data_IF_368154275680
#
_entry.id   IF_368154275680
#
_cell.length_a   1.000
_cell.length_b   1.000
_cell.length_c   1.000
_cell.angle_alpha   90.00
_cell.angle_beta   90.00
_cell.angle_gamma   90.00
#
_symmetry.space_group_name_H-M   'P 1'
#
loop_
_entity.id
_entity.type
_entity.pdbx_description
1 polymer ?
#
# COMPACT_ATOMS: atom_id res chain seq x y z
N UNK A 1 -62.65 -0.12 38.65
CA UNK A 1 -61.33 -1.38 38.23
C UNK A 1 -62.05 -1.73 37.16
N UNK A 2 -61.73 -1.63 36.03
CA UNK A 2 -62.07 -2.59 35.00
C UNK A 2 -61.48 -2.08 33.41
N UNK A 3 -60.76 -2.98 32.78
CA UNK A 3 -59.91 -2.97 31.91
C UNK A 3 -60.54 -3.08 30.41
N UNK A 4 -59.60 -1.78 29.82
CA UNK A 4 -59.78 -1.75 28.10
C UNK A 4 -58.97 -2.26 27.28
N UNK A 5 -59.74 -3.67 26.76
CA UNK A 5 -59.24 -4.20 25.48
C UNK A 5 -59.46 -3.68 24.61
N UNK A 6 -58.40 -3.09 23.59
CA UNK A 6 -58.87 -2.46 22.53
C UNK A 6 -58.52 -3.63 21.31
N UNK A 7 -59.75 -4.20 20.41
CA UNK A 7 -59.33 -4.78 19.78
C UNK A 7 -58.51 -4.62 18.35
N UNK A 8 -57.39 -5.33 18.19
CA UNK A 8 -56.79 -5.47 17.32
C UNK A 8 -57.36 -6.38 15.56
N UNK A 9 -58.76 -5.45 15.25
CA UNK A 9 -59.15 -6.04 14.26
C UNK A 9 -59.23 -4.63 13.32
N UNK A 10 -58.82 -3.69 13.13
CA UNK A 10 -58.72 -2.88 12.18
C UNK A 10 -57.24 -2.09 11.56
N UNK A 11 -56.04 -2.90 11.43
CA UNK A 11 -54.96 -2.55 11.19
C UNK A 11 -54.79 -3.29 9.71
N UNK A 12 -55.55 -4.46 9.59
CA UNK A 12 -55.08 -5.30 8.51
C UNK A 12 -55.76 -5.07 6.98
N UNK A 13 -56.55 -4.01 6.92
CA UNK A 13 -57.08 -3.51 5.59
C UNK A 13 -56.74 -2.56 4.58
N UNK A 14 -55.77 -1.68 5.44
CA UNK A 14 -54.92 -0.77 5.10
C UNK A 14 -53.55 -0.71 3.94
N UNK A 15 -53.19 -2.24 4.72
CA UNK A 15 -51.99 -2.59 4.07
C UNK A 15 -52.05 -3.43 2.52
N UNK A 16 -53.34 -3.95 2.03
CA UNK A 16 -53.28 -4.91 0.91
C UNK A 16 -53.59 -3.78 -0.92
N UNK A 17 -53.92 -2.22 -0.11
CA UNK A 17 -54.34 -1.58 -1.37
C UNK A 17 -53.30 -0.87 -1.97
N UNK A 18 -51.65 -0.63 -1.27
CA UNK A 18 -50.92 0.42 -1.48
C UNK A 18 -49.31 -0.69 -1.99
N UNK A 19 -49.79 -2.02 -2.06
CA UNK A 19 -48.69 -2.85 -2.91
C UNK A 19 -48.85 -3.23 -4.71
N UNK A 20 -50.06 -2.10 -5.11
CA UNK A 20 -49.64 -2.14 -6.38
C UNK A 20 -49.64 -0.74 -7.38
N UNK A 21 -49.42 0.17 -7.00
CA UNK A 21 -49.63 1.34 -8.05
C UNK A 21 -47.82 1.55 -8.17
N UNK A 22 -46.74 0.55 -7.73
CA UNK A 22 -45.21 0.91 -8.29
C UNK A 22 -45.32 0.68 -9.37
N UNK A 23 -45.57 1.20 -10.95
CA UNK A 23 -44.78 0.74 -11.75
C UNK A 23 -43.24 -0.40 -11.56
N UNK A 24 -43.21 -1.79 -11.40
CA UNK A 24 -41.71 -2.76 -11.03
C UNK A 24 -41.49 -1.72 -12.68
N UNK A 25 -40.31 -0.66 -12.53
CA UNK A 25 -39.41 -0.29 -13.44
C UNK A 25 -38.33 -1.69 -13.73
N UNK A 26 -39.13 -2.69 -14.86
CA UNK A 26 -38.23 -3.53 -15.33
C UNK A 26 -37.15 -2.82 -16.33
N UNK A 27 -35.80 -2.89 -15.36
CA UNK A 27 -35.03 -2.46 -16.12
C UNK A 27 -34.44 -3.68 -17.35
N UNK A 28 -35.26 -2.98 -18.66
CA UNK A 28 -34.45 -3.85 -19.59
C UNK A 28 -33.32 -3.38 -19.90
N UNK A 29 -32.29 -4.76 -19.61
CA UNK A 29 -30.75 -4.55 -20.13
C UNK A 29 -30.98 -4.74 -21.39
N UNK A 30 -30.54 -4.08 -21.96
CA UNK A 30 -30.41 -4.11 -23.41
C UNK A 30 -29.15 -5.38 -23.32
N UNK A 31 -29.38 -6.48 -24.20
CA UNK A 31 -28.67 -7.55 -24.41
C UNK A 31 -27.14 -7.01 -25.26
N UNK A 32 -26.77 -5.68 -24.80
CA UNK A 32 -25.34 -5.84 -25.02
C UNK A 32 -24.70 -6.75 -24.65
N UNK A 33 -23.75 -7.80 -25.40
CA UNK A 33 -22.87 -8.08 -24.84
C UNK A 33 -22.24 -7.53 -23.78
N UNK A 34 -21.35 -7.67 -22.42
CA UNK A 34 -20.46 -7.23 -21.47
C UNK A 34 -19.21 -6.96 -21.59
N UNK A 35 -19.14 -5.77 -22.69
CA UNK A 35 -17.93 -5.41 -23.46
C UNK A 35 -16.94 -5.31 -21.64
N UNK A 36 -15.92 -5.89 -21.67
CA UNK A 36 -14.87 -5.95 -20.89
C UNK A 36 -14.06 -4.17 -20.23
N UNK A 37 -14.52 -3.85 -19.67
CA UNK A 37 -13.58 -2.62 -19.26
C UNK A 37 -12.05 -2.60 -19.92
N UNK A 38 -11.51 -3.26 -19.83
CA UNK A 38 -10.31 -3.41 -20.72
C UNK A 38 -10.47 -3.51 -21.71
N UNK A 39 -11.33 -3.53 -22.51
CA UNK A 39 -11.55 -3.50 -24.15
C UNK A 39 -11.84 -2.31 -24.19
N UNK A 40 -12.45 -1.31 -23.23
CA UNK A 40 -13.02 0.24 -23.66
C UNK A 40 -11.45 1.18 -23.13
N UNK A 41 -10.94 0.50 -22.02
CA UNK A 41 -9.95 1.43 -21.54
C UNK A 41 -8.83 0.54 -21.19
N UNK A 42 -7.95 0.57 -22.46
CA UNK A 42 -6.34 -0.09 -22.23
C UNK A 42 -5.70 -0.17 -21.45
N UNK A 43 -5.99 1.09 -20.28
CA UNK A 43 -5.04 1.40 -19.03
C UNK A 43 -5.89 0.42 -18.24
N UNK A 44 -7.06 -0.42 -18.29
CA UNK A 44 -7.09 -1.40 -17.26
C UNK A 44 -6.57 -2.45 -17.49
N UNK A 45 -5.96 -2.65 -18.36
CA UNK A 45 -4.85 -3.80 -18.29
C UNK A 45 -3.47 -3.52 -17.62
N UNK A 46 -3.38 -4.67 -16.87
CA UNK A 46 -1.58 -4.71 -16.10
C UNK A 46 -0.62 -4.82 -17.31
N UNK A 47 0.24 -3.75 -17.31
CA UNK A 47 1.62 -4.06 -18.28
C UNK A 47 2.27 -4.79 -17.47
N UNK A 48 2.36 -5.52 -18.36
CA UNK A 48 3.28 -7.17 -18.56
C UNK A 48 5.14 -6.10 -18.49
N UNK A 49 5.92 -6.61 -17.53
CA UNK A 49 7.65 -6.10 -17.75
C UNK A 49 7.96 -6.54 -19.16
N UNK A 50 8.96 -6.15 -19.92
CA UNK A 50 9.57 -6.26 -20.75
C UNK A 50 10.88 -7.74 -21.16
N UNK A 51 10.90 -8.09 -22.21
CA UNK A 51 11.97 -9.39 -22.22
C UNK A 51 13.24 -8.59 -22.25
N UNK A 52 13.79 -9.03 -21.62
CA UNK A 52 15.95 -8.98 -21.42
C UNK A 52 15.96 -8.23 -20.22
N UNK A 53 15.09 -7.58 -19.38
CA UNK A 53 15.74 -6.51 -18.44
C UNK A 53 16.75 -7.61 -17.41
N UNK A 54 17.42 -6.46 -16.93
CA UNK A 54 18.48 -6.83 -16.15
C UNK A 54 17.48 -6.61 -14.37
N UNK A 55 17.49 -7.27 -13.66
CA UNK A 55 17.17 -7.06 -12.03
C UNK A 55 17.86 -7.28 -11.55
N UNK A 56 17.40 -6.11 -10.21
CA UNK A 56 18.54 -5.97 -9.16
C UNK A 56 17.52 -6.05 -8.04
N UNK A 57 17.86 -6.66 -7.02
CA UNK A 57 17.26 -6.68 -5.39
C UNK A 57 17.39 -5.50 -4.73
N UNK A 58 16.35 -5.04 -4.96
CA UNK A 58 16.38 -4.00 -3.48
C UNK A 58 16.60 -3.64 -2.43
N UNK A 59 17.29 -5.07 -1.77
CA UNK A 59 18.25 -5.28 -0.74
C UNK A 59 19.54 -4.52 -0.28
N UNK A 60 19.62 -4.40 -2.15
CA UNK A 60 21.37 -3.95 -2.51
C UNK A 60 21.08 -2.42 -2.87
N UNK A 61 20.07 -1.82 -2.70
CA UNK A 61 19.70 -0.66 -3.03
C UNK A 61 19.81 0.15 -1.67
N UNK A 62 19.19 1.94 -1.66
CA UNK A 62 19.26 2.39 -0.39
C UNK A 62 17.84 1.88 -0.42
N UNK A 63 17.34 1.55 1.46
CA UNK A 63 16.23 1.50 1.56
C UNK A 63 15.58 2.19 2.88
N UNK A 64 14.53 2.84 2.79
CA UNK A 64 14.49 3.97 3.93
C UNK A 64 13.29 3.48 4.40
N UNK A 65 12.67 3.72 5.77
CA UNK A 65 11.26 2.95 6.60
C UNK A 65 11.78 2.05 7.46
N UNK A 66 13.47 1.41 7.62
CA UNK A 66 13.34 0.45 8.38
C UNK A 66 14.16 0.66 10.01
N UNK A 67 13.64 0.97 10.67
CA UNK A 67 13.98 1.07 11.80
C UNK A 67 14.59 -0.21 12.67
N UNK A 68 14.75 -1.09 12.02
CA UNK A 68 15.88 -2.57 12.79
C UNK A 68 16.39 -3.11 12.17
N UNK A 69 17.64 -3.93 12.40
CA UNK A 69 18.56 -4.59 11.40
C UNK A 69 17.98 -6.21 12.04
N UNK A 70 17.81 -6.70 13.27
CA UNK A 70 17.86 -7.72 13.63
C UNK A 70 16.22 -8.14 13.35
N UNK A 71 15.53 -8.32 11.84
CA UNK A 71 14.56 -8.54 11.41
C UNK A 71 14.07 -10.02 10.97
N UNK A 72 13.39 -10.73 10.95
CA UNK A 72 13.17 -12.28 10.80
C UNK A 72 12.98 -12.15 9.33
N UNK A 73 12.26 -11.04 8.25
CA UNK A 73 12.35 -11.29 6.98
C UNK A 73 12.97 -9.67 7.18
N UNK A 74 13.83 -9.40 5.90
CA UNK A 74 14.82 -7.85 5.96
C UNK A 74 13.13 -7.02 5.24
N UNK A 75 12.15 -7.10 5.10
CA UNK A 75 11.35 -5.85 5.16
C UNK A 75 10.38 -5.85 6.21
N UNK A 76 10.48 -6.37 7.47
CA UNK A 76 9.76 -6.58 8.49
C UNK A 76 9.99 -4.71 9.10
N UNK A 77 8.66 -4.53 9.89
CA UNK A 77 9.23 -3.36 10.79
C UNK A 77 9.40 -3.29 12.01
N UNK A 78 9.60 -4.22 12.40
CA UNK A 78 9.88 -4.65 14.18
C UNK A 78 11.21 -6.19 13.85
N UNK A 79 11.92 -5.98 14.74
CA UNK A 79 12.85 -7.00 15.40
C UNK A 79 12.18 -8.14 15.30
N UNK A 80 12.77 -9.30 15.24
CA UNK A 80 12.53 -10.88 15.46
C UNK A 80 12.04 -10.72 16.81
N UNK A 81 12.94 -10.51 17.86
CA UNK A 81 12.77 -10.26 19.49
C UNK A 81 11.47 -9.66 19.72
N UNK A 82 10.63 -8.92 18.85
CA UNK A 82 9.65 -8.27 19.67
C UNK A 82 8.51 -9.50 19.04
N UNK A 83 8.48 -10.92 18.89
CA UNK A 83 7.70 -12.02 18.46
C UNK A 83 7.33 -12.24 19.80
N UNK A 84 8.33 -12.41 20.75
CA UNK A 84 7.82 -13.05 22.57
C UNK A 84 7.48 -11.69 22.89
N UNK A 85 7.42 -10.58 22.60
CA UNK A 85 7.06 -9.32 23.78
C UNK A 85 5.70 -8.84 23.26
N UNK A 86 5.69 -8.29 22.17
CA UNK A 86 4.46 -7.72 21.61
C UNK A 86 3.32 -9.10 21.44
N UNK A 87 2.00 -8.09 21.44
CA UNK A 87 0.97 -8.71 21.17
C UNK A 87 0.72 -9.59 20.12
N UNK A 88 0.84 -10.50 19.46
CA UNK A 88 0.38 -11.43 17.79
C UNK A 88 -0.82 -10.40 17.46
N UNK A 89 -1.31 -9.86 17.47
CA UNK A 89 -1.87 -8.47 16.56
C UNK A 89 -0.96 -7.27 15.80
N UNK A 90 -0.20 -7.18 16.95
CA UNK A 90 1.21 -6.02 16.65
C UNK A 90 1.94 -6.92 15.40
N UNK A 91 2.94 -7.92 16.06
CA UNK A 91 3.30 -8.52 15.63
C UNK A 91 3.22 -8.95 14.28
N UNK A 92 1.92 -8.98 13.81
CA UNK A 92 1.14 -9.92 12.91
C UNK A 92 1.14 -8.29 11.72
N UNK A 93 0.81 -7.37 12.37
CA UNK A 93 0.64 -6.22 11.13
C UNK A 93 2.61 -5.38 11.27
N UNK A 94 3.29 -6.07 12.49
CA UNK A 94 4.15 -5.08 12.05
C UNK A 94 5.46 -6.00 10.82
N UNK A 95 4.97 -6.81 10.44
CA UNK A 95 5.42 -7.78 9.34
C UNK A 95 4.78 -6.83 7.68
N UNK A 96 4.16 -6.43 7.71
CA UNK A 96 3.42 -5.28 6.91
C UNK A 96 4.97 -4.37 6.41
N UNK A 97 4.68 -4.07 4.87
CA UNK A 97 5.94 -3.37 4.74
C UNK A 97 5.92 -1.93 4.81
N UNK A 98 4.50 -1.26 5.20
CA UNK A 98 4.14 0.05 5.58
C UNK A 98 5.34 1.09 5.62
N UNK A 99 5.19 1.94 4.88
CA UNK A 99 6.21 3.15 4.91
C UNK A 99 7.69 3.07 4.40
N UNK A 100 7.97 1.60 4.13
CA UNK A 100 9.11 1.45 3.59
C UNK A 100 9.36 1.98 1.90
N UNK A 101 10.44 2.47 1.62
CA UNK A 101 10.88 2.48 0.32
C UNK A 101 11.73 2.30 -0.02
N UNK A 102 12.53 2.25 -1.40
CA UNK A 102 13.61 1.66 -2.36
C UNK A 102 14.40 3.17 -3.19
N UNK A 103 15.11 3.60 -2.86
CA UNK A 103 15.96 4.51 -3.56
C UNK A 103 17.17 4.19 -4.71
N UNK A 104 16.99 5.18 -5.07
CA UNK A 104 17.99 4.17 -6.41
C UNK A 104 17.78 5.28 -7.24
N UNK A 105 19.24 5.37 -8.32
CA UNK A 105 19.57 6.26 -9.45
C UNK A 105 19.90 5.27 -10.56
N UNK A 106 18.89 5.76 -11.87
CA UNK A 106 19.07 5.05 -13.32
C UNK A 106 19.14 5.89 -14.15
N UNK A 107 19.58 5.36 -15.38
CA UNK A 107 20.08 5.66 -16.79
C UNK A 107 18.87 5.36 -17.32
N UNK A 108 17.90 4.42 -16.61
CA UNK A 108 16.56 3.88 -17.66
C UNK A 108 15.71 4.31 -18.44
N UNK A 109 15.04 3.84 -19.65
CA UNK A 109 13.97 4.45 -20.03
C UNK A 109 12.55 3.86 -19.60
N UNK A 110 12.80 2.76 -19.21
CA UNK A 110 11.84 2.09 -18.34
C UNK A 110 11.92 1.52 -17.23
N UNK A 111 11.11 1.11 -16.22
CA UNK A 111 10.99 0.44 -15.11
C UNK A 111 10.03 -0.42 -14.79
N UNK A 112 10.35 -1.88 -14.79
CA UNK A 112 9.81 -2.72 -14.04
C UNK A 112 10.31 -3.11 -12.82
N UNK A 113 8.94 -4.09 -11.90
CA UNK A 113 9.18 -4.39 -11.15
C UNK A 113 8.73 -5.78 -10.52
N UNK A 114 9.46 -7.05 -9.58
CA UNK A 114 9.06 -7.68 -9.39
C UNK A 114 8.84 -7.70 -7.49
N UNK A 115 7.63 -8.23 -7.20
CA UNK A 115 7.76 -8.77 -5.53
C UNK A 115 7.21 -9.73 -5.57
N UNK A 116 7.88 -10.28 -4.05
CA UNK A 116 6.98 -11.58 -3.87
C UNK A 116 6.09 -11.31 -2.31
N UNK A 117 4.99 -11.21 -2.23
CA UNK A 117 3.95 -11.03 -1.44
C UNK A 117 4.19 -12.31 0.09
N UNK A 118 3.53 -11.84 0.83
CA UNK A 118 3.29 -12.87 2.14
C UNK A 118 1.85 -13.40 1.70
N UNK A 119 0.86 -12.05 1.98
CA UNK A 119 -0.02 -12.27 1.75
C UNK A 119 -1.54 -12.83 0.73
N UNK A 120 -2.11 -13.66 0.32
CA UNK A 120 -2.58 -13.90 -0.90
C UNK A 120 -3.98 -13.11 -1.00
N UNK A 121 -4.30 -12.55 0.50
CA UNK A 121 -5.71 -10.72 0.30
C UNK A 121 -4.88 -9.63 -0.08
N UNK A 122 -4.77 -9.41 -1.48
CA UNK A 122 -4.10 -8.69 -2.15
C UNK A 122 -4.85 -7.40 -1.59
N UNK A 123 -6.68 -6.93 -1.98
CA UNK A 123 -6.82 -5.70 -1.31
C UNK A 123 -7.53 -5.66 0.21
N UNK A 124 -8.89 -5.03 0.59
CA UNK A 124 -9.78 -5.02 1.27
C UNK A 124 -10.69 -4.82 1.26
N UNK A 125 -11.87 -5.23 1.67
CA UNK A 125 -13.56 -4.42 1.37
C UNK A 125 -13.23 -2.68 0.82
N UNK A 126 -12.52 -2.33 2.04
CA UNK A 126 -12.34 -0.55 1.70
C UNK A 126 -11.23 0.10 1.45
N UNK A 127 -10.23 -0.66 0.70
CA UNK A 127 -9.05 0.28 0.24
C UNK A 127 -8.56 -1.05 -0.52
N UNK A 128 -7.94 -0.39 -1.64
CA UNK A 128 -8.01 -1.23 -2.68
C UNK A 128 -6.40 -1.79 -3.39
N UNK A 129 -6.65 -3.12 -3.94
CA UNK A 129 -4.77 -3.35 -3.74
C UNK A 129 -3.75 -2.75 -4.31
N UNK A 130 -3.86 -1.80 -5.10
CA UNK A 130 -2.86 -0.93 -5.32
C UNK A 130 -2.13 -0.57 -3.87
N UNK A 131 -3.28 -0.12 -3.03
CA UNK A 131 -2.72 0.03 -1.62
C UNK A 131 -2.31 -0.77 -0.63
N UNK A 132 -3.09 -1.76 -0.76
CA UNK A 132 -2.50 -2.88 0.15
C UNK A 132 -1.44 -3.86 -0.27
N UNK A 133 -1.34 -3.93 -1.37
CA UNK A 133 -0.21 -4.80 -2.35
C UNK A 133 0.46 -4.35 -3.45
N UNK A 134 -0.02 -3.27 -3.38
CA UNK A 134 0.72 -2.77 -4.58
C UNK A 134 2.33 -1.91 -4.33
N UNK A 135 3.03 -1.39 -5.86
CA UNK A 135 3.80 -0.51 -5.54
C UNK A 135 3.56 0.90 -5.95
N UNK A 136 4.10 1.59 -5.57
CA UNK A 136 4.23 2.88 -5.88
C UNK A 136 5.21 3.88 -6.65
N UNK A 137 5.44 4.34 -7.56
CA UNK A 137 7.30 4.87 -8.23
C UNK A 137 6.68 6.39 -8.14
N UNK A 138 7.77 6.94 -7.55
CA UNK A 138 8.24 8.91 -8.16
C UNK A 138 9.45 8.71 -8.57
N UNK A 139 9.64 10.22 -8.97
CA UNK A 139 10.87 10.28 -9.55
C UNK A 139 11.03 11.71 -9.03
N UNK A 140 12.50 12.30 -9.27
CA UNK A 140 12.30 13.37 -8.73
C UNK A 140 12.27 14.33 -9.46
N UNK A 141 12.32 15.82 -9.45
CA UNK A 141 12.51 17.08 -10.07
C UNK A 141 12.57 17.77 -9.59
N UNK A 142 13.81 18.48 -9.52
CA UNK A 142 14.11 19.44 -8.81
C UNK A 142 14.24 18.86 -7.22
N UNK A 143 13.74 19.82 -6.38
CA UNK A 143 13.05 19.53 -4.95
C UNK A 143 12.22 18.55 -4.86
N UNK A 144 11.27 18.46 -5.50
CA UNK A 144 9.88 17.60 -5.76
C UNK A 144 10.01 16.51 -6.08
N UNK A 145 9.12 15.82 -5.87
CA UNK A 145 8.88 14.38 -6.30
C UNK A 145 7.64 14.57 -6.79
N UNK A 146 7.80 13.60 -8.15
CA UNK A 146 6.56 13.48 -9.00
C UNK A 146 5.99 11.93 -9.29
N UNK A 147 5.12 11.84 -8.57
CA UNK A 147 4.44 10.44 -9.31
C UNK A 147 4.57 9.93 -10.89
N UNK A 148 4.98 8.40 -10.97
CA UNK A 148 5.28 8.28 -12.07
C UNK A 148 4.42 6.82 -12.81
N UNK A 149 4.28 5.99 -11.79
CA UNK A 149 3.60 5.09 -12.26
C UNK A 149 3.46 4.19 -10.51
N UNK A 150 2.58 2.85 -11.06
CA UNK A 150 1.98 2.03 -10.14
C UNK A 150 2.36 0.35 -10.38
N UNK A 151 2.68 -0.43 -9.33
CA UNK A 151 2.47 -1.84 -9.55
C UNK A 151 1.61 -2.27 -8.78
N UNK A 152 0.64 -2.75 -9.64
CA UNK A 152 -0.68 -3.42 -10.04
C UNK A 152 -0.33 -5.05 -8.85
N UNK A 153 -1.28 -5.69 -8.13
CA UNK A 153 -0.62 -6.89 -7.56
C UNK A 153 -2.08 -7.39 -7.96
N UNK A 154 -1.55 -8.40 -9.28
CA UNK A 154 -2.35 -8.85 -10.10
C UNK A 154 -2.92 -10.81 -9.92
N UNK A 155 -0.82 -11.18 -9.57
CA UNK A 155 -1.17 -12.54 -8.85
C UNK A 155 -0.48 -12.73 -7.73
N UNK A 156 -0.85 -14.27 -6.98
CA UNK A 156 0.32 -14.27 -5.57
C UNK A 156 1.39 -15.50 -6.24
N UNK A 157 2.23 -15.84 -5.58
CA UNK A 157 2.91 -14.91 -4.42
C UNK A 157 3.44 -13.77 -5.42
N UNK A 158 4.07 -13.87 -6.73
CA UNK A 158 4.76 -13.21 -7.59
C UNK A 158 4.12 -12.50 -8.36
N UNK A 159 4.44 -11.31 -7.88
CA UNK A 159 3.75 -9.99 -8.75
C UNK A 159 4.83 -9.29 -9.50
N UNK A 160 5.02 -9.22 -11.15
CA UNK A 160 5.81 -8.24 -11.70
C UNK A 160 5.04 -7.42 -12.24
N UNK A 161 5.63 -6.70 -12.84
CA UNK A 161 4.78 -5.33 -13.89
C UNK A 161 5.81 -4.36 -14.44
N UNK A 162 5.60 -3.81 -15.54
CA UNK A 162 6.08 -2.36 -15.77
C UNK A 162 5.48 -1.19 -14.93
N UNK A 163 6.47 -0.39 -13.83
CA UNK A 163 5.72 0.05 -13.46
C UNK A 163 5.43 1.56 -14.32
N UNK A 164 6.71 2.02 -15.37
CA UNK A 164 6.84 3.08 -15.94
C UNK A 164 7.84 3.21 -16.92
N UNK A 165 7.15 4.14 -18.12
CA UNK A 165 8.13 4.98 -19.17
C UNK A 165 8.89 6.03 -18.76
N UNK A 166 10.08 6.58 -18.72
CA UNK A 166 10.46 7.94 -18.02
C UNK A 166 10.77 8.48 -19.71
N UNK A 167 9.59 9.86 -19.58
CA UNK A 167 10.36 10.61 -20.76
C UNK A 167 11.45 11.28 -21.00
N UNK A 168 12.12 11.53 -19.94
CA UNK A 168 13.18 12.42 -19.77
C UNK A 168 15.00 11.66 -19.26
N UNK A 169 15.60 11.87 -20.50
CA UNK A 169 16.97 11.20 -20.16
C UNK A 169 17.97 11.56 -19.53
N UNK A 170 19.03 10.53 -19.25
CA UNK A 170 20.29 10.68 -18.46
C UNK A 170 19.89 10.34 -17.08
N UNK A 171 20.66 10.18 -15.94
CA UNK A 171 20.46 10.00 -14.75
C UNK A 171 19.57 10.47 -13.74
N UNK A 172 18.27 9.57 -13.37
CA UNK A 172 17.30 10.37 -12.76
C UNK A 172 17.24 9.77 -11.23
N UNK A 173 16.82 10.45 -10.42
CA UNK A 173 16.58 9.45 -8.62
C UNK A 173 15.10 9.01 -8.80
N UNK A 174 15.13 8.04 -7.49
CA UNK A 174 13.27 7.45 -7.84
C UNK A 174 13.56 7.19 -6.44
N UNK A 175 11.87 6.92 -5.79
CA UNK A 175 11.53 6.24 -4.82
C UNK A 175 10.38 5.56 -4.82
N UNK A 176 10.82 4.13 -4.52
CA UNK A 176 9.60 2.93 -4.87
C UNK A 176 9.51 2.51 -3.61
N UNK A 177 7.79 2.96 -3.44
CA UNK A 177 7.15 2.72 -1.68
C UNK A 177 6.30 1.23 -1.93
N UNK A 178 6.68 0.65 -0.85
CA UNK A 178 6.25 -0.54 -0.75
C UNK A 178 4.94 -0.97 0.26
N UNK A 179 4.28 -1.97 -0.04
CA UNK A 179 3.21 -2.25 0.29
C UNK A 179 2.63 -1.98 1.49
N UNK A 180 1.37 -1.19 1.64
CA UNK A 180 0.99 -0.61 3.47
C UNK A 180 0.44 -1.86 3.91
N UNK A 181 -0.51 -3.01 3.55
CA UNK A 181 -1.13 -3.78 4.48
C UNK A 181 -0.88 -4.88 3.90
N UNK A 182 0.00 -4.97 3.58
CA UNK A 182 0.78 -6.48 3.04
C UNK A 182 2.39 -6.68 3.30
N UNK A 183 2.87 -7.65 3.98
CA UNK A 183 4.36 -7.81 3.70
C UNK A 183 4.91 -8.17 1.98
N UNK A 184 6.09 -8.14 2.04
CA UNK A 184 6.80 -8.18 0.97
C UNK A 184 8.15 -9.34 1.41
N UNK A 185 8.44 -10.31 0.42
CA UNK A 185 9.80 -11.00 1.46
C UNK A 185 10.70 -10.62 0.12
N UNK A 186 10.66 -10.19 -0.85
CA UNK A 186 11.44 -9.83 -2.01
C UNK A 186 11.02 -8.82 -2.79
N UNK A 187 11.69 -8.03 -3.35
CA UNK A 187 11.14 -6.75 -4.52
C UNK A 187 12.68 -6.64 -5.12
N UNK A 188 12.56 -6.48 -6.54
CA UNK A 188 13.76 -6.25 -7.44
C UNK A 188 12.92 -5.30 -8.24
N UNK A 189 13.87 -4.65 -9.03
CA UNK A 189 13.98 -3.53 -10.26
C UNK A 189 14.64 -4.33 -11.20
N UNK A 190 13.72 -4.32 -12.01
CA UNK A 190 14.06 -4.28 -13.61
C UNK A 190 14.21 -3.22 -14.32
N UNK A 191 15.54 -3.33 -15.13
CA UNK A 191 15.95 -1.59 -16.18
C UNK A 191 16.33 -2.96 -17.62
N UNK A 192 16.62 -2.10 -18.65
CA UNK A 192 16.98 -2.53 -20.03
C UNK A 192 18.67 -3.00 -19.09
N UNK A 193 18.88 -3.81 -20.12
CA UNK A 193 19.93 -4.76 -19.83
C UNK A 193 21.72 -3.55 -19.81
N UNK A 194 21.25 -2.13 -20.76
CA UNK A 194 22.14 -1.43 -20.98
C UNK A 194 21.95 -0.22 -20.10
N UNK A 195 20.96 -0.18 -19.29
CA UNK A 195 20.77 1.22 -17.78
C UNK A 195 21.61 0.52 -16.87
N UNK A 196 22.26 1.31 -16.67
CA UNK A 196 22.83 1.41 -14.86
C UNK A 196 21.59 2.08 -14.18
N UNK A 197 21.78 0.95 -12.72
CA UNK A 197 20.80 1.17 -11.56
C UNK A 197 21.96 1.22 -10.10
N UNK A 198 21.88 2.16 -9.40
CA UNK A 198 22.37 2.21 -8.22
C UNK A 198 22.07 2.71 -6.95
N UNK A 199 22.09 2.61 -5.60
CA UNK A 199 21.73 3.13 -4.59
C UNK A 199 21.72 4.37 -4.66
N UNK A 200 20.89 5.25 -4.28
CA UNK A 200 20.75 6.93 -3.98
C UNK A 200 21.30 7.04 -2.62
N UNK A 201 21.77 8.66 -2.48
CA UNK A 201 22.60 8.82 -1.16
C UNK A 201 21.52 8.70 0.01
N UNK A 202 22.24 7.94 1.11
CA UNK A 202 21.26 8.44 2.38
C UNK A 202 20.74 9.47 2.61
N UNK A 203 19.82 9.61 3.20
CA UNK A 203 19.22 10.50 3.83
C UNK A 203 19.68 10.96 5.41
N UNK A 204 19.56 11.74 5.86
CA UNK A 204 19.42 11.72 7.76
C UNK A 204 18.89 11.16 8.32
N UNK A 205 18.80 11.22 9.77
CA UNK A 205 18.26 10.38 10.48
C UNK A 205 15.98 10.80 10.48
N UNK A 206 15.82 9.71 10.37
CA UNK A 206 13.96 9.71 10.20
C UNK A 206 13.06 10.35 11.22
N UNK A 207 12.05 10.76 11.05
CA UNK A 207 11.34 10.58 11.78
C UNK A 207 10.43 9.56 11.70
N UNK A 208 10.05 9.28 13.36
CA UNK A 208 9.28 7.95 13.75
C UNK A 208 7.31 8.29 13.62
N UNK A 209 6.77 7.91 12.92
CA UNK A 209 5.86 7.75 13.61
C UNK A 209 4.82 7.00 14.16
N UNK A 210 4.23 6.69 14.78
CA UNK A 210 3.03 5.89 15.91
C UNK A 210 1.86 5.90 15.53
N UNK A 211 0.68 5.11 16.07
CA UNK A 211 -0.53 5.31 15.69
C UNK A 211 -1.19 3.54 15.10
N UNK A 212 -2.44 4.16 14.68
CA UNK A 212 -3.06 3.77 14.42
C UNK A 212 -3.26 2.93 12.95
N UNK A 213 -4.66 2.66 12.04
CA UNK A 213 -4.99 2.15 11.10
C UNK A 213 -4.69 3.43 10.05
N UNK A 214 -4.86 4.79 10.30
CA UNK A 214 -4.88 6.01 9.76
C UNK A 214 -2.88 5.97 9.30
N UNK A 215 -2.62 5.72 10.25
CA UNK A 215 -1.16 5.87 10.00
C UNK A 215 -0.65 5.28 9.21
N UNK A 216 -0.68 3.76 9.54
CA UNK A 216 -0.71 2.43 8.60
C UNK A 216 -0.82 2.81 7.19
N UNK A 217 -2.06 3.32 6.95
CA UNK A 217 -2.02 4.27 5.38
C UNK A 217 -3.35 3.42 5.18
N UNK A 218 -4.44 3.29 5.94
CA UNK A 218 -5.76 2.56 5.78
C UNK A 218 -6.32 3.85 5.62
N UNK A 219 -7.25 4.25 4.36
CA UNK A 219 -7.51 3.76 3.12
C UNK A 219 -6.86 4.57 1.83
N UNK A 220 -5.39 4.80 1.84
CA UNK A 220 -4.65 5.20 0.77
C UNK A 220 -4.89 4.67 -0.37
N UNK A 221 -5.34 5.24 -1.58
CA UNK A 221 -5.24 4.48 -3.00
C UNK A 221 -3.78 3.88 -3.41
N UNK A 222 -3.06 4.20 -2.74
CA UNK A 222 -1.07 3.46 -3.08
C UNK A 222 -0.49 4.02 -2.27
N UNK A 223 0.90 3.21 -1.95
CA UNK A 223 1.58 3.41 -0.75
C UNK A 223 2.42 4.39 -0.72
N UNK A 224 2.37 5.28 -2.20
CA UNK A 224 2.95 7.02 -1.56
C UNK A 224 2.16 7.87 -1.35
N UNK A 225 0.85 7.73 -0.78
CA UNK A 225 -0.09 8.65 -0.47
C UNK A 225 -0.79 8.47 0.89
N UNK A 226 0.28 7.15 1.86
CA UNK A 226 -0.34 7.54 3.16
C UNK A 226 0.56 8.70 3.75
N UNK A 227 0.25 9.24 4.30
CA UNK A 227 0.41 10.75 5.17
C UNK A 227 1.88 10.79 5.32
N UNK A 228 2.74 9.68 6.09
CA UNK A 228 4.02 9.80 6.88
C UNK A 228 4.74 10.19 5.20
N UNK A 229 4.66 9.17 4.15
CA UNK A 229 5.15 9.23 2.90
C UNK A 229 5.20 10.67 1.95
N UNK A 230 3.79 10.97 2.42
CA UNK A 230 3.53 12.46 1.82
C UNK A 230 4.40 13.57 2.38
N UNK A 231 4.63 13.09 3.77
CA UNK A 231 5.73 14.31 4.40
C UNK A 231 7.20 14.26 4.03
N UNK A 232 7.48 12.50 3.96
CA UNK A 232 8.59 12.69 3.99
C UNK A 232 9.25 13.39 2.28
N UNK A 233 8.09 13.10 1.37
CA UNK A 233 8.73 13.64 0.35
C UNK A 233 8.40 15.76 0.03
N UNK A 234 8.13 15.62 1.28
CA UNK A 234 7.75 17.50 1.26
C UNK A 234 8.74 17.77 2.11
N UNK A 235 9.40 17.27 3.17
CA UNK A 235 10.57 17.96 4.21
C UNK A 235 11.84 17.36 3.55
N UNK A 236 11.85 16.71 2.75
CA UNK A 236 12.78 15.52 2.14
C UNK A 236 13.64 14.81 3.43
N UNK A 237 13.06 14.54 4.47
CA UNK A 237 13.20 13.16 4.95
C UNK A 237 12.43 12.22 5.34
N UNK A 238 13.98 10.63 5.34
CA UNK A 238 13.00 9.86 5.48
C UNK A 238 12.12 9.31 6.55
N UNK A 239 11.06 8.75 7.20
CA UNK A 239 9.97 8.48 7.45
C UNK A 239 10.27 6.49 7.75
N UNK A 240 10.11 6.30 9.18
CA UNK A 240 8.78 4.92 9.53
C UNK A 240 7.83 5.47 9.81
N UNK A 241 7.03 4.36 9.45
CA UNK A 241 5.92 4.20 9.70
C UNK A 241 5.21 2.84 10.68
N UNK A 242 4.93 3.27 11.77
CA UNK A 242 4.85 2.20 12.88
C UNK A 242 3.32 2.05 13.06
N UNK A 243 2.10 2.43 12.18
CA UNK A 243 1.23 2.26 12.42
C UNK A 243 0.46 0.49 12.43
N UNK A 244 0.04 0.74 13.20
CA UNK A 244 -0.34 -0.92 13.97
C UNK A 244 -1.96 -0.50 13.80
N UNK A 245 -2.81 -0.66 12.55
CA UNK A 245 -3.88 -1.11 12.07
C UNK A 245 -5.13 -1.74 14.04
N UNK A 246 -6.06 -1.10 14.43
CA UNK A 246 -6.43 -0.89 15.63
C UNK A 246 -5.51 -1.53 16.75
N UNK A 247 -4.55 -1.30 16.63
CA UNK A 247 -3.50 -1.67 17.52
C UNK A 247 -2.20 -0.94 18.10
N UNK A 248 -2.12 0.62 17.81
CA UNK A 248 -1.66 1.09 18.15
C UNK A 248 -2.37 1.80 19.41
N UNK A 249 -1.74 1.54 20.50
CA UNK A 249 -2.11 1.61 21.87
C UNK A 249 -1.49 2.03 22.78
N UNK A 250 -0.41 2.45 22.43
CA UNK A 250 0.76 2.42 23.48
C UNK A 250 1.33 1.88 24.29
N UNK A 251 1.10 0.17 23.78
CA UNK A 251 1.37 -0.58 24.95
C UNK A 251 3.17 -0.22 25.18
N UNK A 252 3.86 -0.71 26.78
CA UNK A 252 4.76 -0.19 27.12
C UNK A 252 5.92 -1.25 26.19
N UNK A 253 5.72 -2.45 25.93
CA UNK A 253 6.51 -3.02 25.08
C UNK A 253 6.86 -2.87 23.49
N UNK A 254 5.79 -2.27 22.79
CA UNK A 254 6.03 -1.45 21.29
C UNK A 254 6.97 0.06 21.70
N UNK A 255 6.29 0.78 22.92
CA UNK A 255 7.08 2.21 22.65
C UNK A 255 8.67 1.84 23.47
N UNK A 256 8.76 0.86 24.15
CA UNK A 256 9.64 0.53 24.60
C UNK A 256 11.35 -0.04 22.96
N UNK A 257 10.47 -0.55 22.13
CA UNK A 257 11.20 -0.95 20.93
C UNK A 257 11.18 0.73 19.98
N UNK A 258 10.31 1.21 20.12
CA UNK A 258 10.38 2.34 19.16
C UNK A 258 10.68 3.64 19.49
N UNK A 259 11.47 3.44 21.31
CA UNK A 259 12.33 4.56 21.60
C UNK A 259 13.68 4.36 21.51
N UNK A 260 14.10 2.91 21.32
CA UNK A 260 15.42 2.52 20.70
C UNK A 260 15.81 3.14 18.85
N UNK A 261 15.09 3.60 18.58
CA UNK A 261 15.40 4.06 17.38
C UNK A 261 15.40 5.31 16.84
N UNK A 262 16.98 5.38 16.41
CA UNK A 262 17.83 6.67 16.11
C UNK A 262 16.74 7.80 15.00
N UNK A 263 16.16 8.42 15.92
CA UNK A 263 15.09 9.64 15.10
C UNK A 263 15.66 11.08 15.34
N UNK A 264 15.13 11.92 14.26
CA UNK A 264 15.20 12.91 14.51
C UNK A 264 13.93 13.34 15.23
N UNK A 265 13.05 12.85 15.33
CA UNK A 265 11.50 13.14 16.03
C UNK A 265 10.87 11.73 15.88
N UNK A 266 9.33 11.72 17.18
CA UNK A 266 8.81 11.44 17.53
C UNK A 266 7.20 12.01 17.12
N UNK A 267 6.50 11.15 16.75
CA UNK A 267 5.13 11.51 16.38
C UNK A 267 4.62 10.32 16.72
N UNK A 268 3.40 11.17 18.18
CA UNK A 268 2.50 10.03 18.73
C UNK A 268 1.30 10.00 18.23
#
# INVERSE_FOLDING_TARGET
MNNIRINILFLAILFITAYNIFPQITEQSNGGKAVKIEEIDTAMKGVKAQDGLKWTDCAGLTIEGRGFTDTEIFYDRFPLRARETVDNNVWNLSRHSAGMAVRFITTARSISARWKLRNNSLAMPHMPATGVSGLDLYIKSGTQWRWMGSGRPLKFPLCEAELAKIPVSGENEFILYLPLYNGVEQVEIGVPADADIRPASARGRPVVFYGTSILQGGCASRPGMAFPAMLGRRLDLPVINLGFSGNGRMQPEVISLIAEIDASAFVL
#
